data_IF_073466303919
#
_entry.id   IF_073466303919
#
_cell.length_a   1.000
_cell.length_b   1.000
_cell.length_c   1.000
_cell.angle_alpha   90.00
_cell.angle_beta   90.00
_cell.angle_gamma   90.00
#
_symmetry.space_group_name_H-M   'P 1'
#
loop_
_entity.id
_entity.type
_entity.pdbx_description
1 polymer ?
#
# COMPACT_ATOMS: atom_id res chain seq x y z
N UNK A 1 -21.24 20.25 2.85
CA UNK A 1 -19.83 20.00 2.18
C UNK A 1 -19.08 17.74 2.84
N UNK A 2 -20.10 17.28 1.64
CA UNK A 2 -19.80 16.30 1.80
C UNK A 2 -18.17 15.68 1.64
N UNK A 3 -17.44 15.24 2.63
CA UNK A 3 -15.76 14.89 2.78
C UNK A 3 -16.14 13.58 2.04
N UNK A 4 -15.28 13.67 0.93
CA UNK A 4 -14.77 12.44 0.00
C UNK A 4 -15.03 11.04 0.62
N UNK A 5 -16.04 9.92 -0.11
CA UNK A 5 -15.96 9.13 -0.02
C UNK A 5 -15.05 8.20 -1.29
N UNK A 6 -13.86 8.66 -1.54
CA UNK A 6 -13.23 7.60 -2.48
C UNK A 6 -12.47 6.29 -1.67
N UNK A 7 -13.93 5.39 -2.65
CA UNK A 7 -12.61 4.17 -1.97
C UNK A 7 -11.83 3.76 -1.61
N UNK A 8 -11.80 3.46 -0.30
CA UNK A 8 -10.40 3.11 0.70
C UNK A 8 -10.43 2.10 0.08
N UNK A 9 -9.51 1.78 -1.22
CA UNK A 9 -9.14 0.46 -1.76
C UNK A 9 -8.54 -0.33 -0.91
N UNK A 10 -8.69 -1.53 -0.71
CA UNK A 10 -8.19 -2.64 0.55
C UNK A 10 -7.64 -3.26 -0.57
N UNK A 11 -6.49 -3.52 0.01
CA UNK A 11 -4.97 -4.55 -0.31
C UNK A 11 -5.02 -5.39 0.44
N UNK A 12 -4.86 -6.80 -0.46
CA UNK A 12 -4.30 -7.58 0.79
C UNK A 12 -2.65 -7.68 0.51
N UNK A 13 -2.11 -7.77 1.99
CA UNK A 13 -0.60 -7.83 2.09
C UNK A 13 0.47 -8.71 1.28
N UNK A 14 -0.35 -9.59 0.98
CA UNK A 14 0.50 -10.70 0.21
C UNK A 14 0.62 -10.14 -1.48
N UNK A 15 -0.55 -9.51 -1.82
CA UNK A 15 -0.70 -9.06 -3.17
C UNK A 15 0.53 -7.90 -3.13
N UNK A 16 0.42 -6.99 -2.26
CA UNK A 16 1.72 -6.14 -1.82
C UNK A 16 2.98 -6.30 -2.60
N UNK A 17 3.40 -7.56 -2.29
CA UNK A 17 4.83 -8.14 -2.29
C UNK A 17 4.81 -7.80 -4.02
N UNK A 18 3.76 -8.69 -4.47
CA UNK A 18 3.96 -8.93 -6.47
C UNK A 18 4.10 -7.56 -7.04
N UNK A 19 2.64 -7.01 -6.68
CA UNK A 19 2.22 -5.41 -7.17
C UNK A 19 3.76 -4.27 -7.06
N UNK A 20 4.08 -3.87 -5.80
CA UNK A 20 5.86 -3.50 -5.86
C UNK A 20 6.65 -4.20 -6.03
N UNK A 21 6.60 -5.25 -6.43
CA UNK A 21 7.86 -5.61 -7.15
C UNK A 21 8.37 -5.22 -8.79
N UNK A 22 7.08 -4.90 -9.22
CA UNK A 22 7.05 -4.33 -10.93
C UNK A 22 7.42 -3.09 -10.77
N UNK A 23 7.44 -2.46 -9.69
CA UNK A 23 7.87 -1.09 -9.81
C UNK A 23 8.94 -0.30 -8.70
N UNK A 24 9.65 -1.59 -8.01
CA UNK A 24 10.32 -1.18 -6.78
C UNK A 24 11.21 -1.84 -6.29
N UNK A 25 12.41 -2.09 -5.86
CA UNK A 25 13.10 -3.20 -5.60
C UNK A 25 12.94 -3.55 -4.60
N UNK A 26 13.38 -4.97 -4.34
CA UNK A 26 13.22 -6.25 -3.58
C UNK A 26 13.55 -5.65 -2.18
N UNK A 27 14.67 -4.37 -1.75
CA UNK A 27 14.92 -4.01 -0.54
C UNK A 27 13.72 -2.67 -0.14
N UNK A 28 12.73 -2.00 -1.11
CA UNK A 28 12.03 -1.45 -0.58
C UNK A 28 10.74 -2.29 -0.31
N UNK A 29 10.48 -2.81 -1.31
CA UNK A 29 9.20 -4.18 -1.08
C UNK A 29 9.02 -4.75 0.17
N UNK A 30 10.35 -5.37 0.95
CA UNK A 30 10.06 -5.81 1.73
C UNK A 30 10.14 -4.85 3.41
N UNK A 31 11.03 -3.94 3.30
CA UNK A 31 10.45 -2.49 4.08
C UNK A 31 9.16 -2.24 4.37
N UNK A 32 8.35 -2.00 2.87
CA UNK A 32 7.01 -1.57 3.11
C UNK A 32 6.56 -3.59 3.98
N UNK A 33 6.35 -4.09 3.30
CA UNK A 33 5.73 -5.08 4.24
C UNK A 33 6.00 -5.80 5.60
N UNK A 34 7.58 -5.31 5.89
CA UNK A 34 8.04 -5.26 7.20
C UNK A 34 7.13 -4.10 8.19
N UNK A 35 6.92 -3.08 7.59
CA UNK A 35 6.34 -1.88 8.09
C UNK A 35 4.61 -2.53 8.37
N UNK A 36 4.40 -2.79 7.16
CA UNK A 36 2.79 -3.88 7.42
C UNK A 36 2.63 -4.47 8.57
N UNK A 37 3.54 -5.86 8.54
CA UNK A 37 4.02 -6.57 9.66
C UNK A 37 3.91 -6.16 11.44
N UNK A 38 4.61 -5.18 11.19
CA UNK A 38 5.11 -4.84 12.41
C UNK A 38 4.09 -3.96 12.92
N UNK A 39 3.08 -3.13 12.44
CA UNK A 39 2.11 -2.54 13.14
C UNK A 39 0.91 -3.56 13.30
N UNK A 40 0.92 -4.44 12.24
CA UNK A 40 -0.56 -5.24 12.03
C UNK A 40 -0.23 -6.33 11.41
N UNK A 41 0.39 -7.04 12.94
CA UNK A 41 1.07 -8.63 12.28
C UNK A 41 -0.15 -9.90 12.04
N UNK A 42 -1.45 -8.94 12.79
CA UNK A 42 -2.73 -10.21 11.85
C UNK A 42 -3.40 -10.07 10.87
N UNK A 43 -3.18 -8.95 10.46
CA UNK A 43 -4.30 -8.48 9.29
C UNK A 43 -3.57 -8.98 8.30
N UNK A 44 -4.64 -9.34 7.08
CA UNK A 44 -4.58 -9.97 5.80
C UNK A 44 -4.98 -9.17 4.82
N UNK A 45 -5.46 -7.72 4.90
CA UNK A 45 -6.06 -6.81 4.16
C UNK A 45 -5.65 -5.51 4.87
N UNK A 46 -5.23 -4.59 4.53
CA UNK A 46 -4.88 -3.07 4.83
C UNK A 46 -5.56 -1.83 3.81
N UNK A 47 -6.00 -1.54 4.57
CA UNK A 47 -6.58 -0.14 3.63
C UNK A 47 -5.66 0.95 3.46
N UNK A 48 -5.73 1.33 2.02
CA UNK A 48 -4.93 2.28 1.74
C UNK A 48 -4.14 3.70 2.30
N UNK A 49 -5.17 4.07 2.69
CA UNK A 49 -5.45 5.14 4.12
C UNK A 49 -4.63 5.27 5.20
N UNK A 50 -4.74 3.64 5.86
CA UNK A 50 -4.00 3.33 6.85
C UNK A 50 -2.53 2.93 6.20
N UNK A 51 -2.48 2.19 5.34
CA UNK A 51 -1.09 2.02 4.18
C UNK A 51 0.34 3.02 4.13
N UNK A 52 -0.64 4.54 4.10
CA UNK A 52 -0.16 5.62 3.72
C UNK A 52 0.02 5.99 5.02
N UNK A 53 -0.39 6.55 6.27
CA UNK A 53 0.31 6.70 7.37
C UNK A 53 1.16 5.93 8.19
N UNK A 54 1.28 4.36 7.75
CA UNK A 54 2.42 3.20 8.49
C UNK A 54 3.74 3.95 7.82
N UNK A 55 3.72 4.35 6.35
CA UNK A 55 4.50 4.31 5.49
C UNK A 55 5.36 6.07 5.85
N UNK A 56 4.71 6.39 6.19
CA UNK A 56 5.05 8.39 6.48
C UNK A 56 6.42 8.09 7.33
N UNK A 57 6.44 7.32 8.37
CA UNK A 57 7.63 7.62 9.16
C UNK A 57 8.59 6.83 8.57
N UNK A 58 8.80 5.91 7.78
CA UNK A 58 10.16 5.00 6.99
C UNK A 58 10.25 5.61 5.53
N UNK A 59 9.52 6.42 4.92
CA UNK A 59 9.56 6.74 3.52
C UNK A 59 9.10 8.29 3.51
N UNK A 60 9.78 8.21 2.34
CA UNK A 60 9.50 10.19 2.16
C UNK A 60 8.30 10.36 1.16
N UNK A 61 7.69 11.49 1.59
CA UNK A 61 6.25 11.08 0.27
C UNK A 61 6.12 11.30 -0.57
N UNK A 62 7.37 11.26 -1.42
CA UNK A 62 7.55 11.25 -3.20
C UNK A 62 7.12 9.56 -3.14
N UNK A 63 8.02 8.94 -2.16
CA UNK A 63 8.10 7.22 -2.70
C UNK A 63 6.60 6.75 -1.80
N UNK A 64 5.77 6.77 -1.42
CA UNK A 64 4.61 7.04 -0.86
C UNK A 64 3.63 6.92 -2.01
N UNK A 65 3.55 8.23 -2.11
CA UNK A 65 2.78 8.32 -3.43
C UNK A 65 2.92 7.60 -4.60
N UNK A 66 4.04 7.14 -4.88
CA UNK A 66 4.31 6.07 -6.02
C UNK A 66 4.08 4.63 -5.71
N UNK A 67 4.21 4.59 -4.51
CA UNK A 67 3.42 2.82 -3.77
C UNK A 67 2.41 3.08 -3.93
N UNK A 68 1.50 4.06 -3.05
CA UNK A 68 0.09 4.35 -3.32
C UNK A 68 -0.32 4.16 -4.94
N UNK A 69 0.01 4.93 -5.39
CA UNK A 69 -0.38 5.18 -7.26
C UNK A 69 -0.14 3.72 -8.00
N UNK A 70 0.94 2.83 -7.63
CA UNK A 70 1.19 1.27 -7.74
C UNK A 70 0.26 0.37 -7.08
N UNK A 71 -0.36 0.56 -6.30
CA UNK A 71 -1.74 -0.40 -5.17
C UNK A 71 -3.13 0.39 -5.92
N UNK A 72 -2.92 1.61 -6.40
CA UNK A 72 -4.40 1.98 -6.57
C UNK A 72 -4.51 1.23 -8.01
N UNK A 73 -3.37 1.01 -8.96
CA UNK A 73 -3.49 0.81 -10.36
C UNK A 73 -3.70 -0.42 -10.83
N UNK A 74 -3.27 -0.90 -10.00
CA UNK A 74 -3.28 -2.72 -9.24
C UNK A 74 -4.87 -2.66 -9.11
N UNK A 75 -5.36 -2.41 -8.08
CA UNK A 75 -6.81 -2.50 -7.42
C UNK A 75 -7.89 -1.71 -8.70
N UNK A 76 -7.34 -1.38 -9.48
CA UNK A 76 -8.56 -0.91 -10.63
C UNK A 76 -8.52 -1.84 -11.79
N UNK A 77 -7.18 -2.58 -12.08
CA UNK A 77 -6.85 -3.73 -12.85
C UNK A 77 -7.72 -4.60 -12.39
N UNK A 78 -7.54 -4.98 -11.39
CA UNK A 78 -8.28 -6.77 -10.66
C UNK A 78 -10.17 -6.48 -11.08
N UNK A 79 -10.76 -4.97 -11.19
CA UNK A 79 -11.89 -5.00 -10.95
C UNK A 79 -12.33 -4.95 -12.63
N UNK A 80 -11.38 -5.11 -13.94
CA UNK A 80 -11.78 -5.15 -15.24
C UNK A 80 -11.76 -6.47 -15.82
#
# INVERSE_FOLDING_TARGET
MAMHSMHAGNVQVADVRTILSEDFSATTTNRVIMAIKTSLPDVSIIALSDLRTLLADDFSEEKINRVMMSLKCFCLKAYQ
#
